data_IF_971787222270
#
_entry.id   IF_971787222270
#
_cell.length_a   1.000
_cell.length_b   1.000
_cell.length_c   1.000
_cell.angle_alpha   90.00
_cell.angle_beta   90.00
_cell.angle_gamma   90.00
#
_symmetry.space_group_name_H-M   'P 1'
#
loop_
_entity.id
_entity.type
_entity.pdbx_description
1 polymer ?
#
# COMPACT_ATOMS: atom_id res chain seq x y z
N UNK A 1 -5.38 -3.57 1.47
CA UNK A 1 -4.82 -2.49 2.47
C UNK A 1 -2.92 -3.25 2.39
N UNK A 2 -2.43 -2.51 1.94
CA UNK A 2 -0.75 -2.90 1.85
C UNK A 2 0.18 -1.68 2.46
N UNK A 3 1.06 -2.77 3.21
CA UNK A 3 2.08 -1.99 4.18
C UNK A 3 3.74 -2.54 3.43
N UNK A 4 4.50 -1.60 3.16
CA UNK A 4 5.88 -1.60 2.63
C UNK A 4 6.45 -0.91 3.07
N UNK A 5 7.90 -0.76 3.49
CA UNK A 5 8.96 -0.45 4.50
C UNK A 5 10.27 0.82 3.20
N UNK A 6 9.74 0.42 1.87
CA UNK A 6 10.41 1.16 0.58
C UNK A 6 9.48 0.91 -0.01
N UNK A 7 10.37 2.02 -1.48
CA UNK A 7 9.84 2.10 -2.63
C UNK A 7 10.90 1.09 -3.33
N UNK A 8 10.36 -0.34 -4.44
CA UNK A 8 10.73 -1.08 -4.97
C UNK A 8 9.58 -1.31 -6.28
N UNK A 9 10.70 -1.82 -7.55
CA UNK A 9 9.97 -2.33 -7.91
C UNK A 9 8.97 -3.02 -8.70
N UNK A 10 9.18 -4.22 -7.64
CA UNK A 10 7.75 -5.28 -7.24
C UNK A 10 7.18 -4.58 -6.78
N UNK A 11 7.22 -4.01 -5.85
CA UNK A 11 6.16 -3.57 -4.89
C UNK A 11 5.51 -2.22 -5.89
N UNK A 12 5.90 -1.54 -6.48
CA UNK A 12 5.66 -0.60 -7.95
C UNK A 12 4.73 -1.42 -9.02
N UNK A 13 4.72 -2.85 -9.24
CA UNK A 13 4.06 -3.10 -10.26
C UNK A 13 3.25 -3.69 -9.48
N UNK A 14 3.29 -3.98 -8.25
CA UNK A 14 2.06 -4.41 -7.21
C UNK A 14 0.85 -3.38 -6.90
N UNK A 15 1.61 -2.48 -6.84
CA UNK A 15 0.86 -0.85 -6.98
C UNK A 15 -0.25 -0.75 -7.81
N UNK A 16 0.70 -0.73 -9.21
CA UNK A 16 -0.03 -0.48 -10.68
C UNK A 16 -1.31 -1.54 -10.80
N UNK A 17 -0.60 -2.98 -10.39
CA UNK A 17 -2.49 -3.65 -10.97
C UNK A 17 -3.33 -3.97 -10.15
N UNK A 18 -2.56 -3.10 -8.28
CA UNK A 18 -4.18 -3.07 -7.46
C UNK A 18 -4.92 -1.81 -7.63
N UNK A 19 -4.34 -0.82 -8.38
CA UNK A 19 -4.95 0.83 -8.33
C UNK A 19 -5.79 0.42 -10.16
N UNK A 20 -5.51 -0.80 -10.90
CA UNK A 20 -6.42 -0.53 -12.10
C UNK A 20 -7.43 -1.55 -11.37
N UNK A 21 -7.14 -2.61 -10.97
CA UNK A 21 -8.38 -3.67 -10.12
C UNK A 21 -9.24 -3.34 -9.08
N UNK A 22 -9.19 -1.91 -8.78
CA UNK A 22 -9.56 -0.81 -8.11
C UNK A 22 -10.31 0.17 -8.24
N UNK A 23 -9.83 0.44 -9.79
CA UNK A 23 -10.84 1.55 -10.58
C UNK A 23 -11.53 0.20 -11.73
N UNK A 24 -11.87 -1.18 -11.50
CA UNK A 24 -12.43 -2.04 -12.23
C UNK A 24 -13.36 -2.68 -11.56
N UNK A 25 -12.88 -2.84 -10.22
CA UNK A 25 -14.36 -2.88 -9.23
C UNK A 25 -14.85 -1.69 -8.14
N UNK A 26 -14.81 -0.64 -9.07
CA UNK A 26 -15.60 0.91 -8.54
C UNK A 26 -16.71 0.80 -7.77
N UNK A 27 -17.87 -0.04 -9.24
CA UNK A 27 -19.12 -0.62 -8.51
C UNK A 27 -19.22 -1.56 -7.15
N UNK A 28 -18.35 -2.20 -6.62
CA UNK A 28 -18.40 -2.91 -5.36
C UNK A 28 -17.36 -1.92 -4.21
N UNK A 29 -17.85 -0.53 -4.73
CA UNK A 29 -16.99 0.28 -3.43
C UNK A 29 -15.38 -0.29 -3.07
N UNK A 30 -14.53 -0.86 -3.95
CA UNK A 30 -13.60 -1.20 -3.55
C UNK A 30 -12.29 -0.12 -3.41
N UNK A 31 -11.31 -0.20 -2.20
CA UNK A 31 -10.83 0.60 -2.35
C UNK A 31 -9.68 0.24 -1.81
N UNK A 32 -8.48 0.80 -1.90
CA UNK A 32 -6.80 0.22 -2.02
C UNK A 32 -5.98 1.90 -1.36
N UNK A 33 -5.06 1.15 -0.65
CA UNK A 33 -3.91 2.01 0.16
C UNK A 33 -2.75 1.26 0.17
N UNK A 34 -1.85 2.16 -0.10
CA UNK A 34 -0.52 1.46 0.70
C UNK A 34 -0.16 2.47 1.83
N UNK A 35 0.43 1.85 2.89
CA UNK A 35 0.96 2.34 4.07
C UNK A 35 2.76 2.04 3.95
N UNK A 36 3.25 3.24 3.73
CA UNK A 36 4.87 2.93 3.73
C UNK A 36 5.13 3.23 5.12
N UNK A 37 5.80 2.42 6.28
CA UNK A 37 5.97 2.81 7.63
C UNK A 37 7.80 2.66 7.10
N UNK A 38 8.14 3.83 7.15
CA UNK A 38 9.01 4.60 7.07
C UNK A 38 9.39 5.89 7.51
N UNK A 39 10.44 6.16 8.01
CA UNK A 39 10.51 7.99 8.36
C UNK A 39 11.54 8.27 7.28
N UNK A 40 11.87 7.80 6.10
CA UNK A 40 12.98 8.12 5.04
C UNK A 40 12.88 9.76 4.99
N UNK A 41 13.22 11.24 5.13
CA UNK A 41 13.39 12.02 4.54
C UNK A 41 13.21 12.10 2.72
N UNK A 42 12.36 13.20 2.29
CA UNK A 42 11.76 13.25 0.95
C UNK A 42 11.04 12.30 0.14
N UNK A 43 10.92 10.88 1.20
CA UNK A 43 9.27 9.99 0.81
C UNK A 43 8.74 10.67 -0.12
N UNK A 44 7.88 11.77 0.41
CA UNK A 44 6.86 12.15 0.21
C UNK A 44 6.66 12.72 -1.43
N UNK A 45 7.94 13.32 -1.58
CA UNK A 45 8.20 13.38 -2.75
C UNK A 45 8.65 12.80 -3.84
N UNK A 46 9.49 11.37 -3.48
CA UNK A 46 9.23 9.88 -4.34
C UNK A 46 8.19 9.20 -4.54
N UNK A 47 7.08 9.45 -3.44
CA UNK A 47 5.68 8.81 -3.69
C UNK A 47 4.99 9.60 -4.84
N UNK A 48 5.08 11.25 -4.79
CA UNK A 48 4.52 12.08 -5.85
C UNK A 48 5.46 11.94 -7.05
N UNK A 49 6.14 11.37 -7.21
CA UNK A 49 6.80 11.31 -8.60
C UNK A 49 6.73 9.84 -8.93
N UNK A 50 6.39 8.80 -7.90
CA UNK A 50 5.95 7.55 -8.44
C UNK A 50 4.60 7.68 -9.26
N UNK A 51 3.78 8.22 -8.16
CA UNK A 51 2.20 8.31 -8.67
C UNK A 51 2.26 9.09 -9.99
N UNK A 52 2.71 10.04 -10.12
CA UNK A 52 2.72 10.70 -12.01
C UNK A 52 3.36 10.00 -12.99
N UNK A 53 4.31 9.01 -12.73
CA UNK A 53 5.39 8.35 -13.24
C UNK A 53 4.67 6.91 -13.75
N UNK A 54 3.54 5.94 -12.57
CA UNK A 54 2.68 5.45 -13.36
C UNK A 54 0.72 5.64 -13.06
N UNK A 55 1.16 6.84 -13.49
CA UNK A 55 -0.33 7.35 -13.63
C UNK A 55 -1.44 6.76 -12.43
N UNK A 56 -1.09 6.43 -11.63
CA UNK A 56 -2.13 6.18 -10.42
C UNK A 56 -3.09 6.93 -10.29
N UNK A 57 -4.31 6.05 -10.39
CA UNK A 57 -5.87 7.22 -10.14
C UNK A 57 -6.88 6.52 -8.91
N UNK A 58 -6.54 6.21 -8.33
CA UNK A 58 -7.44 4.82 -7.18
C UNK A 58 -6.85 4.60 -5.95
N UNK A 59 -5.50 4.58 -5.79
CA UNK A 59 -4.78 3.85 -4.72
C UNK A 59 -4.42 4.89 -3.90
N UNK A 60 -4.56 4.70 -2.60
CA UNK A 60 -3.86 5.87 -2.10
C UNK A 60 -2.41 5.77 -1.32
N UNK A 61 -1.53 6.73 -1.78
CA UNK A 61 -0.30 6.49 -1.41
C UNK A 61 -0.38 6.89 0.71
N UNK A 62 0.37 6.43 1.15
CA UNK A 62 0.28 6.89 2.90
C UNK A 62 1.48 6.48 3.40
N UNK A 63 2.07 7.70 4.31
CA UNK A 63 3.23 7.53 5.26
C UNK A 63 2.86 7.79 6.46
N UNK A 64 3.21 6.30 7.25
CA UNK A 64 3.09 6.26 8.46
C UNK A 64 4.74 6.54 9.12
N UNK A 65 4.70 6.16 10.84
CA UNK A 65 5.80 5.73 11.29
C UNK A 65 6.70 4.56 11.05
N UNK A 66 8.31 3.75 11.10
CA UNK A 66 8.27 2.92 11.23
C UNK A 66 8.32 1.97 11.61
N UNK A 67 7.33 1.64 12.69
CA UNK A 67 6.78 0.83 13.64
C UNK A 67 5.26 -0.08 12.91
N UNK A 68 4.56 1.40 12.26
CA UNK A 68 3.28 0.94 11.61
C UNK A 68 2.55 1.08 12.65
N UNK A 69 1.39 1.21 12.21
CA UNK A 69 0.06 1.12 13.34
C UNK A 69 -0.18 0.38 14.23
N UNK A 70 0.38 0.33 15.54
CA UNK A 70 0.75 -0.67 16.45
C UNK A 70 -0.66 -1.43 17.00
N UNK A 71 -1.87 -1.43 16.32
CA UNK A 71 -2.78 -2.26 16.49
C UNK A 71 -3.14 -3.05 14.97
N UNK A 72 -2.01 -3.07 14.58
CA UNK A 72 -2.12 -3.98 13.18
C UNK A 72 -1.19 -4.94 13.56
N UNK A 73 -0.24 -4.86 14.33
CA UNK A 73 0.66 -5.53 14.66
C UNK A 73 1.55 -6.24 13.40
N UNK A 74 2.05 -4.97 12.68
CA UNK A 74 2.66 -5.65 11.23
C UNK A 74 3.96 -6.34 11.48
N UNK A 75 4.74 -7.16 10.69
CA UNK A 75 5.63 -7.84 10.94
C UNK A 75 6.54 -6.78 10.78
N UNK A 76 7.69 -7.01 11.52
CA UNK A 76 8.79 -5.92 11.32
C UNK A 76 10.19 -6.37 10.44
N UNK A 77 10.09 -7.52 9.99
CA UNK A 77 10.76 -8.76 9.72
C UNK A 77 10.08 -8.75 7.54
N UNK A 78 8.56 -8.46 7.47
CA UNK A 78 8.43 -8.56 6.46
C UNK A 78 8.46 -6.87 5.70
N UNK A 79 9.08 -7.10 4.17
CA UNK A 79 9.46 -5.80 3.70
C UNK A 79 8.08 -5.66 2.86
N UNK A 80 7.05 -6.42 2.56
CA UNK A 80 5.67 -6.25 2.11
C UNK A 80 4.52 -6.97 2.87
N UNK A 81 3.55 -6.45 3.48
CA UNK A 81 2.65 -6.95 4.21
C UNK A 81 1.30 -6.76 3.30
N UNK A 82 0.57 -7.77 2.31
CA UNK A 82 -1.03 -7.61 2.23
C UNK A 82 -1.97 -7.77 2.68
N UNK A 83 -3.01 -6.83 3.26
CA UNK A 83 -4.03 -7.47 3.86
C UNK A 83 -5.36 -7.33 2.74
N UNK A 84 -6.55 -8.12 2.78
CA UNK A 84 -7.27 -8.03 1.98
C UNK A 84 -8.82 -8.18 2.93
N UNK A 85 -9.91 -6.99 3.16
CA UNK A 85 -10.67 -7.52 3.94
C UNK A 85 -11.72 -6.57 3.39
N UNK A 86 -12.98 -7.29 3.93
CA UNK A 86 -14.29 -6.76 3.68
C UNK A 86 -14.71 -6.55 4.71
N UNK A 87 -15.92 -5.39 5.24
CA UNK A 87 -16.36 -4.78 5.93
C UNK A 87 -16.15 -5.37 7.38
N UNK A 88 -14.70 -4.67 7.44
CA UNK A 88 -13.72 -4.90 8.99
C UNK A 88 -13.17 -6.31 9.23
N UNK A 89 -13.63 -7.23 8.44
CA UNK A 89 -13.55 -8.47 8.31
C UNK A 89 -11.55 -8.68 7.67
N UNK A 90 -11.13 -9.56 8.36
CA UNK A 90 -9.76 -10.28 7.61
C UNK A 90 -9.66 -10.94 6.76
N UNK A 91 -9.97 -10.93 5.12
CA UNK A 91 -10.22 -12.30 4.02
C UNK A 91 -9.07 -13.12 4.21
N UNK A 92 -7.37 -12.01 4.25
CA UNK A 92 -6.23 -13.17 3.83
C UNK A 92 -5.65 -11.92 4.23
N UNK A 93 -4.57 -12.29 4.71
CA UNK A 93 -2.66 -12.12 5.02
C UNK A 93 -2.05 -12.34 4.43
N UNK A 94 -1.12 -11.46 3.62
CA UNK A 94 0.24 -12.12 3.22
C UNK A 94 1.58 -11.27 3.46
N UNK A 95 2.28 -11.72 4.40
CA UNK A 95 3.69 -11.21 5.08
C UNK A 95 5.00 -12.10 3.91
N UNK A 96 5.55 -11.35 3.06
CA UNK A 96 6.69 -11.76 2.31
C UNK A 96 7.89 -10.73 3.04
#
# INVERSE_FOLDING_TARGET
MIFAREISDPLTSLVKKIDAATAENKDCKMGSFVVFCSDEEGLEDKLKDLAKKEELKKIVLTIDNPAGPKAYKVDKEADVTVVLYQKQEVKANYAF
#
